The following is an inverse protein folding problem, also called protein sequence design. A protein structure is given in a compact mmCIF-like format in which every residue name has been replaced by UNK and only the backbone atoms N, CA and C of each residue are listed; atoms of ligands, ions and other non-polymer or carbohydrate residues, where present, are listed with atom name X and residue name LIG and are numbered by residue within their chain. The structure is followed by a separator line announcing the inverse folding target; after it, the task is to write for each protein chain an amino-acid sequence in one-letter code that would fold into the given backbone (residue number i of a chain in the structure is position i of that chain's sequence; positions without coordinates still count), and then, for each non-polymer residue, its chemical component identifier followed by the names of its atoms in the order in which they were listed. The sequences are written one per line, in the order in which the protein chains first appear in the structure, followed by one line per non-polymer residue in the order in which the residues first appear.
data_IF_679759996688
#
_entry.id   IF_679759996688
#
_cell.length_a   1.000
_cell.length_b   1.000
_cell.length_c   1.000
_cell.angle_alpha   90.00
_cell.angle_beta   90.00
_cell.angle_gamma   90.00
#
_symmetry.space_group_name_H-M   'P 1'
#
loop_
_entity.id
_entity.type
_entity.pdbx_description
1 polymer ?
#
# COMPACT_ATOMS: atom_id res chain seq x y z
N UNK A 1 -11.71 -25.09 -18.07
CA UNK A 1 -10.42 -25.63 -18.48
C UNK A 1 -10.27 -24.64 -18.29
N UNK A 2 -9.32 -23.71 -17.27
CA UNK A 2 -9.08 -22.76 -16.84
C UNK A 2 -6.99 -23.26 -17.40
N UNK A 3 -6.21 -22.80 -18.56
CA UNK A 3 -5.26 -22.91 -18.81
C UNK A 3 -4.62 -21.38 -17.91
N UNK A 4 -3.47 -21.85 -17.34
CA UNK A 4 -2.38 -20.72 -16.74
C UNK A 4 -1.53 -19.60 -17.49
N UNK A 5 -1.54 -18.17 -17.30
CA UNK A 5 -0.13 -17.88 -17.44
C UNK A 5 0.06 -17.37 -16.70
N UNK A 6 1.46 -18.30 -15.97
CA UNK A 6 2.29 -18.44 -14.76
C UNK A 6 3.12 -17.36 -15.05
N UNK A 7 4.04 -16.60 -15.92
CA UNK A 7 4.89 -15.53 -15.95
C UNK A 7 5.04 -14.00 -16.14
N UNK A 8 3.94 -13.85 -17.40
CA UNK A 8 3.75 -12.61 -17.80
C UNK A 8 2.81 -11.85 -16.61
N UNK A 9 2.02 -12.53 -16.13
CA UNK A 9 1.40 -12.16 -15.55
C UNK A 9 1.58 -11.19 -13.97
N UNK A 10 2.45 -11.66 -13.55
CA UNK A 10 3.43 -11.68 -12.25
C UNK A 10 4.05 -10.10 -12.25
N UNK A 11 5.04 -10.00 -13.62
CA UNK A 11 5.14 -9.19 -13.59
C UNK A 11 4.64 -7.38 -13.88
N UNK A 12 3.81 -7.54 -14.70
CA UNK A 12 2.23 -6.52 -15.00
C UNK A 12 1.70 -6.36 -13.66
N UNK A 13 1.42 -7.21 -12.81
CA UNK A 13 0.71 -6.89 -11.56
C UNK A 13 1.75 -6.27 -10.82
N UNK A 14 3.47 -6.64 -10.64
CA UNK A 14 4.19 -6.02 -9.68
C UNK A 14 4.05 -4.30 -10.22
N UNK A 15 4.20 -4.05 -11.84
CA UNK A 15 3.97 -2.49 -12.15
C UNK A 15 2.60 -1.96 -12.02
N UNK A 16 1.77 -2.61 -12.31
CA UNK A 16 0.65 -1.95 -11.66
C UNK A 16 0.70 -1.69 -10.12
N UNK A 17 0.76 -2.28 -9.13
CA UNK A 17 0.96 -1.92 -7.73
C UNK A 17 1.93 -0.33 -7.73
N UNK A 18 3.06 -0.70 -8.50
CA UNK A 18 4.31 0.41 -8.28
C UNK A 18 3.83 1.48 -8.81
N UNK A 19 2.78 1.88 -10.06
CA UNK A 19 2.14 2.64 -11.17
C UNK A 19 0.87 3.26 -9.54
N UNK A 20 0.01 2.42 -9.12
CA UNK A 20 -0.86 2.94 -8.45
C UNK A 20 -0.37 3.79 -6.75
N UNK A 21 0.72 3.16 -6.38
CA UNK A 21 1.64 3.74 -5.79
C UNK A 21 1.88 5.56 -5.73
N UNK A 22 2.48 5.48 -6.91
CA UNK A 22 3.14 6.59 -7.61
C UNK A 22 1.93 7.85 -7.50
N UNK A 23 0.87 7.31 -8.30
CA UNK A 23 -0.94 7.55 -8.47
C UNK A 23 -0.96 8.22 -6.77
N UNK A 24 -0.89 7.38 -5.89
CA UNK A 24 -1.33 7.70 -4.36
C UNK A 24 -0.57 8.73 -4.03
N UNK A 25 0.52 8.52 -3.66
CA UNK A 25 1.67 9.42 -3.38
C UNK A 25 1.83 11.07 -4.22
N UNK A 26 1.27 10.93 -5.27
CA UNK A 26 1.38 12.23 -5.57
C UNK A 26 -0.61 13.00 -5.65
N UNK A 27 -1.17 12.04 -4.72
CA UNK A 27 -2.61 12.60 -4.37
C UNK A 27 -3.60 12.89 -5.76
N UNK A 28 -3.39 11.77 -7.33
CA UNK A 28 -3.88 11.67 -8.41
C UNK A 28 -4.98 11.03 -8.04
N UNK A 29 -6.22 11.27 -8.94
CA UNK A 29 -7.19 10.59 -8.98
C UNK A 29 -7.00 9.61 -9.54
N UNK A 30 -7.74 8.23 -9.06
CA UNK A 30 -7.58 6.64 -9.79
C UNK A 30 -8.06 6.37 -11.19
N UNK A 31 -8.70 7.72 -11.54
CA UNK A 31 -8.76 8.03 -13.06
C UNK A 31 -7.68 8.15 -13.94
N UNK A 32 -6.81 8.81 -13.03
CA UNK A 32 -5.24 8.71 -14.07
C UNK A 32 -4.66 7.93 -14.37
N UNK A 33 -5.45 6.49 -13.47
CA UNK A 33 -4.62 5.34 -14.18
C UNK A 33 -4.93 4.85 -15.69
N UNK A 34 -6.06 5.42 -16.19
CA UNK A 34 -6.73 4.78 -17.24
C UNK A 34 -5.65 5.83 -18.29
N UNK A 35 -5.79 7.24 -17.86
CA UNK A 35 -5.16 7.86 -18.99
C UNK A 35 -3.25 7.83 -18.91
N UNK A 36 -2.84 7.01 -17.92
CA UNK A 36 -1.28 6.71 -18.04
C UNK A 36 -1.38 5.82 -18.72
N UNK A 37 -2.48 4.47 -18.72
CA UNK A 37 -2.18 3.57 -19.72
C UNK A 37 -2.48 4.07 -21.38
N UNK A 38 -3.28 4.50 -21.18
CA UNK A 38 -3.52 5.53 -22.82
C UNK A 38 -2.34 6.17 -23.67
N UNK A 39 -1.31 6.65 -22.31
CA UNK A 39 -0.32 7.55 -23.18
C UNK A 39 0.73 6.44 -23.19
N UNK A 40 0.34 5.54 -22.17
CA UNK A 40 1.76 4.49 -22.70
C UNK A 40 1.56 3.41 -23.63
N UNK A 41 0.35 3.16 -24.35
CA UNK A 41 -0.10 2.70 -25.31
C UNK A 41 0.21 3.41 -26.54
N UNK A 42 -0.17 5.02 -26.51
CA UNK A 42 -0.11 5.96 -27.82
C UNK A 42 1.87 6.26 -27.85
N UNK A 43 2.06 6.74 -26.55
CA UNK A 43 3.80 6.60 -26.84
C UNK A 43 4.47 5.57 -27.47
N UNK A 44 3.78 4.62 -26.91
CA UNK A 44 4.61 3.05 -27.38
C UNK A 44 4.72 2.72 -28.89
N UNK A 45 3.27 2.76 -29.33
CA UNK A 45 2.48 2.94 -30.92
C UNK A 45 3.63 3.54 -31.89
N UNK A 46 4.03 4.71 -30.92
CA UNK A 46 5.24 6.35 -31.50
C UNK A 46 6.47 5.23 -31.63
N UNK A 47 7.08 5.04 -30.37
CA UNK A 47 8.23 5.17 -29.84
C UNK A 47 9.07 3.85 -30.70
N UNK A 48 8.06 2.40 -30.43
CA UNK A 48 8.55 1.31 -30.90
C UNK A 48 8.09 0.66 -32.69
N UNK A 49 7.37 1.95 -33.04
CA UNK A 49 7.01 1.63 -34.88
C UNK A 49 7.62 0.64 -35.50
N UNK A 50 9.13 0.69 -35.34
CA UNK A 50 10.27 0.28 -36.08
C UNK A 50 10.98 -1.16 -35.94
N UNK A 51 10.43 -1.03 -34.96
CA UNK A 51 11.13 -2.24 -33.76
C UNK A 51 10.39 -3.98 -34.12
N UNK A 52 11.12 -4.90 -34.07
CA UNK A 52 10.89 -6.28 -34.16
C UNK A 52 9.97 -6.71 -33.67
N UNK A 53 10.90 -5.95 -32.33
CA UNK A 53 9.24 -6.46 -30.61
C UNK A 53 8.65 -5.94 -31.18
N UNK A 54 7.33 -4.96 -30.95
CA UNK A 54 6.86 -4.14 -31.07
C UNK A 54 5.74 -4.88 -31.13
N UNK A 55 5.15 -5.69 -31.49
CA UNK A 55 4.15 -6.73 -30.53
C UNK A 55 4.25 -7.35 -28.95
N UNK A 56 5.16 -7.66 -29.19
CA UNK A 56 5.29 -8.41 -27.28
C UNK A 56 5.40 -6.91 -26.53
N UNK A 57 5.88 -6.08 -26.79
CA UNK A 57 6.05 -4.73 -25.95
C UNK A 57 4.93 -4.04 -25.66
N UNK A 58 3.88 -3.89 -27.00
CA UNK A 58 2.19 -3.62 -27.17
C UNK A 58 1.91 -4.60 -26.07
N UNK A 59 1.67 -5.87 -26.15
CA UNK A 59 1.07 -6.93 -25.64
C UNK A 59 1.45 -6.81 -24.16
N UNK A 60 2.45 -6.44 -23.24
CA UNK A 60 2.97 -6.06 -21.75
C UNK A 60 2.22 -4.87 -21.50
N UNK A 61 2.24 -3.77 -22.32
CA UNK A 61 1.33 -2.47 -21.73
C UNK A 61 -0.07 -2.33 -21.87
N UNK A 62 -0.49 -3.44 -22.81
CA UNK A 62 -1.64 -3.75 -23.00
C UNK A 62 -2.39 -4.97 -21.91
N UNK A 63 -1.67 -5.53 -21.20
CA UNK A 63 -1.81 -6.17 -20.51
C UNK A 63 -1.85 -5.81 -18.98
N UNK A 64 -1.42 -4.31 -18.85
CA UNK A 64 -0.94 -3.50 -17.36
C UNK A 64 -2.93 -3.36 -17.05
N UNK A 65 -2.48 -3.61 -15.50
CA UNK A 65 -4.14 -3.58 -14.97
C UNK A 65 -4.59 -2.18 -14.20
N UNK A 66 -4.56 -1.14 -14.97
CA UNK A 66 -4.83 0.11 -14.87
C UNK A 66 -6.30 0.76 -14.62
N UNK A 67 -6.99 -0.22 -14.77
CA UNK A 67 -8.47 0.62 -15.03
C UNK A 67 -8.86 0.90 -13.08
N UNK A 68 -9.50 1.94 -13.17
CA UNK A 68 -10.17 2.47 -11.59
C UNK A 68 -10.34 1.68 -10.49
N UNK A 69 -11.32 0.58 -10.84
CA UNK A 69 -11.50 -0.80 -9.62
C UNK A 69 -10.41 -1.41 -9.25
N UNK A 70 -9.05 -1.97 -10.58
CA UNK A 70 -7.95 -2.24 -10.01
C UNK A 70 -7.01 -1.21 -8.93
N UNK A 71 -6.62 -0.25 -9.24
CA UNK A 71 -6.43 0.76 -8.71
C UNK A 71 -6.65 1.05 -7.80
N UNK A 72 -7.94 1.18 -7.00
CA UNK A 72 -8.51 1.35 -6.17
C UNK A 72 -8.66 -0.02 -4.90
N UNK A 73 -8.56 -0.95 -5.64
CA UNK A 73 -8.28 -2.07 -5.08
C UNK A 73 -6.70 -2.60 -4.54
N UNK A 74 -6.22 -2.10 -5.11
CA UNK A 74 -4.51 -2.42 -5.20
C UNK A 74 -3.56 -1.09 -3.88
N UNK A 75 -4.48 0.22 -3.88
CA UNK A 75 -4.56 0.99 -3.27
C UNK A 75 -4.91 0.33 -1.27
N UNK A 76 -6.16 0.08 -1.40
CA UNK A 76 -7.03 -0.58 -0.40
C UNK A 76 -5.50 -1.78 0.15
N UNK A 77 -5.42 -2.66 -0.64
CA UNK A 77 -4.21 -4.13 -0.10
C UNK A 77 -2.97 -3.30 0.17
N UNK A 78 -2.50 -2.16 -0.38
CA UNK A 78 -1.39 -1.41 -0.14
C UNK A 78 -1.70 -0.90 1.17
N UNK A 79 -2.52 -0.29 1.70
CA UNK A 79 -3.16 0.31 2.49
C UNK A 79 -2.83 -0.48 3.91
N UNK A 80 -3.85 -1.89 3.78
CA UNK A 80 -3.84 -2.97 4.61
C UNK A 80 -2.41 -3.69 5.17
N UNK A 81 -1.92 -4.16 3.87
CA UNK A 81 -0.25 -4.68 3.88
C UNK A 81 0.74 -3.44 5.18
N UNK A 82 0.40 -2.00 5.03
CA UNK A 82 0.95 -0.60 5.72
C UNK A 82 0.18 -1.86 7.25
N UNK A 83 -0.54 -1.28 7.39
CA UNK A 83 -1.33 -1.39 8.83
C UNK A 83 -0.99 -2.23 9.65
N UNK A 84 -1.29 -3.89 8.62
CA UNK A 84 -0.73 -5.19 9.15
C UNK A 84 0.46 -5.47 9.56
N UNK A 85 1.82 -4.84 8.99
CA UNK A 85 3.46 -4.15 9.25
C UNK A 85 3.42 -3.59 10.54
N UNK A 86 2.54 -2.27 10.36
CA UNK A 86 2.76 -1.51 11.93
C UNK A 86 2.13 -2.51 13.08
N UNK A 87 1.18 -3.20 12.89
CA UNK A 87 0.52 -3.59 14.01
C UNK A 87 1.30 -4.61 14.52
N UNK A 88 2.24 -5.53 13.59
CA UNK A 88 3.14 -6.51 14.02
C UNK A 88 4.02 -6.00 14.59
N UNK A 89 4.78 -4.85 14.33
CA UNK A 89 6.02 -4.41 14.42
C UNK A 89 5.67 -4.19 16.27
N UNK A 90 4.34 -3.16 16.56
CA UNK A 90 4.17 -2.78 17.37
C UNK A 90 3.92 -4.01 18.16
N UNK A 91 3.17 -5.09 18.12
CA UNK A 91 2.98 -6.12 18.95
C UNK A 91 3.82 -7.13 19.19
N UNK A 92 5.03 -7.03 18.25
CA UNK A 92 6.46 -7.65 18.71
C UNK A 92 7.80 -6.99 19.26
N UNK A 93 7.35 -5.80 19.59
CA UNK A 93 8.10 -4.59 20.81
C UNK A 93 7.71 -5.15 21.81
N UNK A 94 6.24 -5.11 21.94
CA UNK A 94 5.00 -5.34 23.39
C UNK A 94 5.37 -6.85 23.86
N UNK A 95 6.10 -7.95 23.19
CA UNK A 95 6.25 -8.90 23.35
C UNK A 95 7.48 -9.31 24.12
N UNK A 96 8.22 -8.43 23.12
CA UNK A 96 10.05 -8.39 23.33
C UNK A 96 9.80 -7.52 24.95
N UNK A 97 9.33 -6.57 25.11
CA UNK A 97 9.27 -5.91 26.31
C UNK A 97 8.62 -6.68 27.48
N UNK A 98 7.81 -7.51 27.47
CA UNK A 98 6.87 -8.19 28.46
C UNK A 98 8.11 -9.47 29.10
N UNK A 99 8.41 -10.17 27.71
CA UNK A 99 9.45 -11.18 27.91
C UNK A 99 10.71 -10.69 28.85
N UNK A 100 11.37 -9.33 28.51
CA UNK A 100 12.82 -8.93 29.44
C UNK A 100 12.19 -8.25 30.60
N UNK A 101 10.87 -8.06 30.56
CA UNK A 101 10.26 -7.89 32.04
C UNK A 101 10.23 -9.19 32.97
N UNK A 102 9.96 -9.78 32.39
CA UNK A 102 9.87 -11.67 32.91
C UNK A 102 11.12 -11.76 33.34
N UNK A 103 12.10 -11.80 32.52
CA UNK A 103 13.37 -11.95 32.83
C UNK A 103 13.92 -11.43 34.18
N UNK A 104 13.83 -9.89 33.94
CA UNK A 104 14.33 -9.09 35.14
C UNK A 104 13.58 -9.31 36.34
N UNK A 105 12.49 -9.75 36.43
CA UNK A 105 11.85 -10.04 37.73
C UNK A 105 12.37 -11.48 37.99
N UNK A 106 12.95 -12.04 37.61
CA UNK A 106 13.60 -13.63 38.11
C UNK A 106 14.98 -13.82 38.23
N UNK A 107 15.66 -12.07 38.23
CA UNK A 107 16.83 -12.13 38.87
C UNK A 107 16.87 -11.25 39.87
N UNK A 108 17.25 -12.22 41.19
CA UNK A 108 17.81 -11.11 42.15
C UNK A 108 18.41 -10.29 42.60
N UNK A 109 19.25 -10.26 41.68
CA UNK A 109 20.81 -9.12 41.66
C UNK A 109 19.92 -7.97 41.31
N UNK A 110 18.49 -7.79 40.22
CA UNK A 110 18.42 -6.81 39.61
C UNK A 110 17.31 -5.74 40.81
N UNK A 111 17.76 -4.36 40.52
CA UNK A 111 17.54 -3.14 42.27
C UNK A 111 15.91 -3.33 41.30
N UNK A 112 15.57 -2.88 42.36
CA UNK A 112 13.71 -2.94 42.41
C UNK A 112 13.22 -1.88 41.16
N UNK A 113 12.25 -2.41 40.67
CA UNK A 113 11.76 -1.90 39.23
C UNK A 113 11.48 -0.43 38.89
N UNK A 114 11.42 0.33 39.42
CA UNK A 114 11.36 1.90 39.41
C UNK A 114 11.61 2.76 38.15
N UNK A 115 12.58 2.73 37.63
CA UNK A 115 13.35 3.50 36.94
C UNK A 115 12.54 2.78 35.38
N UNK A 116 12.71 1.45 35.29
CA UNK A 116 11.95 0.84 33.61
C UNK A 116 10.41 0.79 33.48
N UNK A 117 9.67 1.33 34.69
CA UNK A 117 8.19 1.27 34.42
C UNK A 117 7.65 2.40 33.85
N UNK A 118 8.64 3.38 34.04
CA UNK A 118 8.25 4.72 33.55
C UNK A 118 8.15 4.59 31.33
N UNK A 119 9.78 3.79 31.19
CA UNK A 119 9.73 3.55 30.16
C UNK A 119 8.99 2.49 29.38
N UNK A 120 8.75 1.42 30.08
CA UNK A 120 7.05 0.24 29.94
C UNK A 120 6.27 1.20 29.84
N UNK A 121 5.66 1.77 30.57
CA UNK A 121 4.46 2.33 30.60
C UNK A 121 4.02 3.26 29.14
N UNK A 122 5.21 4.49 29.32
CA UNK A 122 5.41 4.96 27.99
C UNK A 122 4.79 4.17 26.74
N UNK A 123 6.08 3.43 26.65
CA UNK A 123 5.97 2.53 25.07
C UNK A 123 4.22 1.63 25.36
N UNK A 124 3.70 1.12 26.18
CA UNK A 124 2.62 0.63 26.40
C UNK A 124 1.27 1.55 26.22
N UNK A 125 1.73 2.94 26.41
CA UNK A 125 0.94 4.36 26.50
C UNK A 125 0.90 4.82 24.76
N UNK A 126 2.30 5.01 24.20
CA UNK A 126 2.22 5.27 22.78
C UNK A 126 1.72 3.90 22.02
N UNK A 127 1.84 3.04 22.53
CA UNK A 127 1.36 1.68 21.41
C UNK A 127 -0.29 1.70 21.60
N UNK A 128 -0.81 2.52 22.60
CA UNK A 128 -2.27 2.67 22.50
C UNK A 128 -3.01 4.18 22.09
N UNK A 129 -1.83 5.02 22.09
CA UNK A 129 -1.85 6.67 21.34
C UNK A 129 -1.99 6.15 20.10
N UNK A 130 -1.12 5.50 19.62
CA UNK A 130 -0.93 4.72 17.92
C UNK A 130 -2.11 4.31 17.78
N UNK A 131 -3.54 5.38 17.68
CA UNK A 131 -4.63 4.79 17.01
C UNK A 131 -4.64 4.08 15.80
N UNK A 132 -4.18 3.27 15.06
CA UNK A 132 -4.20 2.88 13.83
C UNK A 132 -5.59 2.40 13.17
N UNK A 133 -6.05 2.85 13.78
CA UNK A 133 -7.75 2.34 13.13
C UNK A 133 -8.21 3.83 12.81
N UNK A 134 -7.58 4.89 13.83
CA UNK A 134 -8.14 6.15 13.52
C UNK A 134 -7.43 6.89 12.23
N UNK A 135 -6.01 6.60 12.18
CA UNK A 135 -5.13 6.58 11.00
C UNK A 135 -5.54 5.87 9.86
N UNK A 136 -5.89 5.00 10.00
CA UNK A 136 -6.77 3.98 8.96
C UNK A 136 -8.12 4.87 8.24
N UNK A 137 -8.93 5.12 9.08
CA UNK A 137 -10.21 6.02 8.86
C UNK A 137 -9.85 7.58 8.33
N UNK A 138 -9.20 7.84 8.94
CA UNK A 138 -8.29 8.90 7.86
C UNK A 138 -7.55 9.03 6.63
N UNK A 139 -6.97 8.07 6.77
CA UNK A 139 -6.52 7.65 5.47
C UNK A 139 -7.42 6.95 4.09
N UNK A 140 -8.59 6.38 4.82
CA UNK A 140 -9.90 5.56 3.87
C UNK A 140 -10.62 7.15 3.77
N UNK A 141 -10.89 7.76 4.87
CA UNK A 141 -11.66 8.61 4.23
C UNK A 141 -11.00 9.97 3.15
N UNK A 142 -9.44 9.89 3.42
CA UNK A 142 -8.95 10.53 2.35
C UNK A 142 -9.23 10.09 0.73
N UNK A 143 -8.56 8.71 0.78
CA UNK A 143 -9.28 7.92 -0.33
C UNK A 143 -10.34 8.16 -0.96
N UNK A 144 -11.64 7.97 0.06
CA UNK A 144 -12.68 8.05 0.01
C UNK A 144 -12.80 9.80 -0.94
N UNK A 145 -12.59 10.59 -0.13
CA UNK A 145 -12.73 11.65 -0.85
C UNK A 145 -11.90 12.55 -2.13
N UNK A 146 -10.81 11.80 -2.51
CA UNK A 146 -10.33 12.00 -3.74
C UNK A 146 -11.26 10.79 -4.99
N UNK A 147 -11.64 9.81 -4.26
CA UNK A 147 -12.64 9.14 -4.84
C UNK A 147 -14.14 9.91 -5.31
N UNK A 148 -14.47 10.58 -4.67
CA UNK A 148 -15.40 11.32 -4.70
C UNK A 148 -15.33 12.40 -5.27
N UNK A 149 -14.71 13.49 -5.22
CA UNK A 149 -13.99 14.34 -5.89
C UNK A 149 -13.87 13.92 -7.47
N UNK A 150 -13.53 12.44 -7.78
CA UNK A 150 -13.31 12.30 -9.02
C UNK A 150 -14.46 12.04 -9.96
N UNK A 151 -15.11 10.97 -9.42
CA UNK A 151 -16.59 10.90 -9.14
C UNK A 151 -17.42 11.94 -9.89
N UNK A 152 -17.18 13.20 -9.16
CA UNK A 152 -17.97 14.18 -9.21
C UNK A 152 -17.95 14.72 -10.46
N UNK A 153 -16.16 15.32 -10.97
CA UNK A 153 -15.42 15.95 -12.39
C UNK A 153 -16.56 14.73 -13.42
N UNK A 154 -16.87 13.43 -13.37
CA UNK A 154 -17.51 12.71 -14.61
C UNK A 154 -18.94 13.29 -14.53
N UNK A 155 -19.92 13.60 -13.33
CA UNK A 155 -20.79 14.23 -13.68
C UNK A 155 -21.14 15.58 -14.47
N UNK A 156 -19.99 16.08 -14.00
CA UNK A 156 -20.20 17.27 -15.04
C UNK A 156 -19.51 17.95 -16.42
N UNK A 157 -18.71 16.08 -16.80
CA UNK A 157 -18.22 16.30 -18.34
C UNK A 157 -19.42 15.56 -19.26
N UNK A 158 -20.70 15.23 -18.81
CA UNK A 158 -21.18 14.74 -19.66
C UNK A 158 -22.41 15.89 -19.55
#
# INVERSE_FOLDING_TARGET
MFSRPAKQSKAATIASFKISHILAKHKKPFEDGSVVKETFIEAGETLFGDFKNKTEIMSAIRELQLFRPTVTSRIEVMSQDMANKLKHDIMYVHTLLHGFVALCRANEDFPSYFSFHCIIQQQVLCSKVLNTEEIMGIATKIVNSIRARSLQRRLFML
#
